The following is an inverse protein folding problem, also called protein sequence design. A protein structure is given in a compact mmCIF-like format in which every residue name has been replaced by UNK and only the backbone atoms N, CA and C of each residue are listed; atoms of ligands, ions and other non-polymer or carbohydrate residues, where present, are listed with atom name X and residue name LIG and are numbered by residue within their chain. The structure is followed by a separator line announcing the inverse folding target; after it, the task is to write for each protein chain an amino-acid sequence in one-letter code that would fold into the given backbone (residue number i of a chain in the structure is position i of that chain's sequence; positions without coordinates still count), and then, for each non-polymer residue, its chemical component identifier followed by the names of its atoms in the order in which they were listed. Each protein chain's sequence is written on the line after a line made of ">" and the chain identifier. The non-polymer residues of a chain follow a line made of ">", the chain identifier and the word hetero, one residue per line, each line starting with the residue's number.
data_IF_869888169072
#
_entry.id   IF_869888169072
#
_cell.length_a   1.000
_cell.length_b   1.000
_cell.length_c   1.000
_cell.angle_alpha   90.00
_cell.angle_beta   90.00
_cell.angle_gamma   90.00
#
_symmetry.space_group_name_H-M   'P 1'
#
loop_
_entity.id
_entity.type
_entity.pdbx_description
1 polymer ?
#
# COMPACT_ATOMS: atom_id res chain seq x y z
N UNK A 1 10.89 11.48 0.81
CA UNK A 1 10.07 12.19 0.34
C UNK A 1 9.16 11.66 -0.28
N UNK A 2 7.53 12.00 -0.18
CA UNK A 2 6.67 11.49 -0.80
C UNK A 2 5.50 12.83 -1.50
N UNK A 3 4.54 12.71 -2.31
CA UNK A 3 3.86 13.77 -2.63
C UNK A 3 2.50 13.16 -1.51
N UNK A 4 1.85 15.10 -1.53
CA UNK A 4 0.71 14.67 -0.26
C UNK A 4 -0.29 14.10 -0.87
N UNK A 5 -0.53 13.61 -2.21
CA UNK A 5 -1.49 12.92 -3.09
C UNK A 5 -0.88 11.97 -3.97
N UNK A 6 -1.24 11.29 -4.48
CA UNK A 6 -1.29 10.23 -5.19
C UNK A 6 -1.46 8.43 -4.93
N UNK A 7 -0.81 7.65 -5.34
CA UNK A 7 -1.05 6.33 -5.15
C UNK A 7 -0.19 5.61 -5.70
N UNK A 8 -0.25 4.04 -5.16
CA UNK A 8 1.16 2.95 -5.92
C UNK A 8 2.62 3.58 -5.91
N UNK A 9 2.81 4.15 -4.81
CA UNK A 9 4.09 4.50 -4.26
C UNK A 9 4.87 5.52 -5.89
N UNK A 10 3.71 6.11 -6.71
CA UNK A 10 4.62 7.09 -8.04
C UNK A 10 5.13 8.08 -6.89
N UNK A 11 5.78 8.64 -7.90
CA UNK A 11 6.81 10.17 -7.36
C UNK A 11 7.16 9.54 -5.78
N UNK A 12 7.03 8.61 -4.98
CA UNK A 12 8.24 8.38 -3.88
C UNK A 12 9.79 8.66 -3.89
N UNK A 13 10.56 9.29 -3.24
CA UNK A 13 12.08 9.11 -3.39
C UNK A 13 12.33 9.07 -2.21
N UNK A 14 13.91 8.33 -1.99
CA UNK A 14 14.43 8.01 -0.94
C UNK A 14 15.54 9.34 -0.77
N UNK A 15 16.01 9.98 -0.19
CA UNK A 15 16.65 11.23 0.56
C UNK A 15 16.97 11.36 1.87
N UNK A 16 18.32 11.82 1.24
CA UNK A 16 19.67 12.09 2.65
C UNK A 16 19.91 13.06 3.08
N UNK A 17 19.57 14.18 2.02
CA UNK A 17 20.27 15.36 2.71
C UNK A 17 19.28 16.40 2.15
N UNK A 18 19.26 17.26 2.54
CA UNK A 18 18.68 18.37 1.60
C UNK A 18 19.21 18.83 0.20
N UNK A 19 20.59 18.93 0.18
CA UNK A 19 20.94 18.74 -1.60
C UNK A 19 20.34 18.20 -2.72
N UNK A 20 20.13 16.66 -1.84
CA UNK A 20 19.59 15.90 -2.63
C UNK A 20 18.02 16.37 -2.87
N UNK A 21 17.31 16.75 -1.94
CA UNK A 21 15.85 17.77 -1.96
C UNK A 21 16.16 18.56 -3.09
N UNK A 22 17.19 19.32 -2.67
CA UNK A 22 17.12 20.57 -3.77
C UNK A 22 17.80 19.82 -5.33
N UNK A 23 18.13 19.24 -5.71
CA UNK A 23 18.64 18.61 -6.69
C UNK A 23 17.21 17.78 -7.53
N UNK A 24 16.58 17.15 -7.01
CA UNK A 24 15.12 16.91 -7.05
C UNK A 24 14.52 17.85 -7.83
N UNK A 25 14.23 19.35 -7.24
CA UNK A 25 13.89 19.94 -7.74
C UNK A 25 13.97 20.40 -9.02
N UNK A 26 15.50 20.94 -8.84
CA UNK A 26 16.61 21.28 -9.87
C UNK A 26 16.49 20.25 -11.01
N UNK A 27 16.62 18.74 -11.01
CA UNK A 27 16.18 18.26 -11.99
C UNK A 27 14.35 18.18 -12.68
N UNK A 28 13.13 18.19 -11.86
CA UNK A 28 12.45 18.44 -12.49
C UNK A 28 11.62 19.63 -11.55
N UNK A 29 11.26 20.70 -11.92
CA UNK A 29 10.62 21.74 -11.41
C UNK A 29 9.40 21.46 -10.75
N UNK A 30 8.70 20.90 -11.67
CA UNK A 30 7.04 20.60 -11.60
C UNK A 30 7.10 19.19 -10.82
N UNK A 31 8.30 18.41 -10.24
CA UNK A 31 7.78 17.50 -9.38
C UNK A 31 6.67 17.56 -8.38
N UNK A 32 6.65 18.88 -7.72
CA UNK A 32 5.42 18.86 -6.73
C UNK A 32 4.10 18.95 -7.21
N UNK A 33 3.49 18.73 -8.66
CA UNK A 33 2.40 19.18 -9.01
C UNK A 33 1.82 17.98 -9.02
N UNK A 34 0.38 17.84 -8.75
CA UNK A 34 -0.65 19.39 -8.89
C UNK A 34 -0.65 19.81 -7.39
N UNK A 35 0.33 18.98 -6.45
CA UNK A 35 -0.33 19.35 -5.03
C UNK A 35 0.25 20.17 -4.33
N UNK A 36 1.52 20.69 -4.74
CA UNK A 36 1.91 21.86 -4.19
C UNK A 36 2.84 21.37 -2.65
N UNK A 37 2.66 20.02 -2.46
CA UNK A 37 3.23 19.35 -1.35
C UNK A 37 3.79 18.44 -1.03
N UNK A 38 4.48 18.12 -0.42
CA UNK A 38 5.79 16.32 0.04
C UNK A 38 5.66 16.95 1.51
N UNK A 39 5.36 15.27 1.64
CA UNK A 39 5.88 15.00 3.04
C UNK A 39 7.11 14.29 3.15
N UNK A 40 8.03 14.75 4.04
CA UNK A 40 9.25 13.97 4.45
C UNK A 40 8.87 13.30 5.82
N UNK A 41 9.17 11.55 5.56
CA UNK A 41 8.74 10.91 6.53
C UNK A 41 9.98 9.87 6.26
N UNK A 42 10.18 9.67 7.80
CA UNK A 42 11.39 8.70 8.00
C UNK A 42 11.62 7.29 7.34
N UNK A 43 12.57 6.78 6.50
CA UNK A 43 12.62 5.64 5.86
C UNK A 43 12.61 4.61 6.78
N UNK A 44 12.12 3.49 6.74
CA UNK A 44 12.13 2.44 7.79
C UNK A 44 12.63 1.07 6.83
N UNK A 45 14.23 1.14 7.05
CA UNK A 45 14.36 -0.25 6.52
C UNK A 45 13.37 -1.78 6.73
N UNK A 46 13.20 -2.40 6.34
CA UNK A 46 12.44 -4.04 5.80
C UNK A 46 12.83 -4.78 5.04
N UNK A 47 12.95 -5.93 5.49
CA UNK A 47 13.28 -7.29 4.79
C UNK A 47 12.26 -7.04 3.24
N UNK A 48 12.89 -6.72 1.97
CA UNK A 48 11.89 -6.82 0.89
C UNK A 48 11.38 -7.97 1.03
N UNK A 49 12.18 -9.01 1.20
CA UNK A 49 11.80 -10.88 1.00
C UNK A 49 10.34 -10.77 1.41
N UNK A 50 10.25 -10.29 2.65
CA UNK A 50 8.41 -9.92 3.80
C UNK A 50 7.95 -8.94 2.72
N UNK A 51 8.32 -8.39 1.92
CA UNK A 51 7.68 -7.20 1.43
C UNK A 51 6.88 -6.56 2.64
N UNK A 52 5.96 -5.96 2.07
CA UNK A 52 4.84 -4.84 3.15
C UNK A 52 3.33 -5.55 3.32
N UNK A 53 2.97 -5.64 4.72
CA UNK A 53 1.24 -6.80 4.68
C UNK A 53 0.47 -5.42 4.42
N UNK A 54 -1.03 -5.94 3.65
CA UNK A 54 -1.52 -5.18 3.36
C UNK A 54 -3.03 -5.97 3.90
N UNK A 55 -3.62 -5.32 4.65
CA UNK A 55 -5.30 -5.90 5.30
C UNK A 55 -6.10 -5.16 4.87
N UNK A 56 -7.90 -5.98 3.82
CA UNK A 56 -8.34 -5.61 3.37
C UNK A 56 -9.67 -5.48 4.47
N UNK A 57 -10.45 -4.24 4.82
CA UNK A 57 -11.35 -4.51 5.80
C UNK A 57 -12.71 -4.17 5.01
N UNK A 58 -13.50 -4.61 5.38
CA UNK A 58 -15.08 -4.67 5.24
C UNK A 58 -16.24 -4.23 6.59
N UNK A 59 -16.90 -3.01 6.47
CA UNK A 59 -17.47 -2.89 7.80
C UNK A 59 -16.62 -3.23 8.99
N UNK A 60 -15.67 -2.88 9.20
CA UNK A 60 -14.82 -2.47 9.99
C UNK A 60 -14.27 -3.60 10.69
N UNK A 61 -14.24 -4.85 10.16
CA UNK A 61 -14.11 -6.24 10.12
C UNK A 61 -12.92 -6.71 9.14
N UNK A 62 -11.62 -7.38 9.55
CA UNK A 62 -10.80 -7.74 8.53
C UNK A 62 -11.56 -9.05 7.56
N UNK A 63 -11.37 -8.55 6.43
CA UNK A 63 -11.87 -9.20 4.90
C UNK A 63 -10.76 -10.46 4.49
N UNK A 64 -9.32 -9.87 4.45
CA UNK A 64 -8.37 -10.88 3.93
C UNK A 64 -7.24 -9.87 4.41
N UNK A 65 -6.07 -10.59 3.56
CA UNK A 65 -4.69 -9.94 3.69
C UNK A 65 -3.89 -10.29 3.25
N UNK A 66 -2.85 -9.82 2.90
CA UNK A 66 -2.09 -10.35 1.88
C UNK A 66 -0.31 -9.73 2.47
N UNK A 67 0.75 -10.29 1.70
CA UNK A 67 2.07 -9.42 1.53
C UNK A 67 2.14 -9.69 0.10
N UNK A 68 2.49 -7.94 0.13
CA UNK A 68 3.03 -7.40 -0.84
C UNK A 68 4.44 -7.05 -1.34
N UNK A 69 4.99 -8.02 -2.17
CA UNK A 69 6.59 -7.78 -2.34
C UNK A 69 6.72 -6.98 -3.66
N UNK A 70 7.74 -5.82 -3.68
CA UNK A 70 7.73 -5.01 -5.03
C UNK A 70 9.50 -5.18 -5.06
N UNK A 71 9.78 -5.93 -4.80
CA UNK A 71 11.69 -6.75 -5.31
C UNK A 71 12.37 -5.11 -5.18
N UNK A 72 11.81 -4.22 -3.46
CA UNK A 72 12.77 -2.72 -3.51
C UNK A 72 12.14 -1.54 -4.25
N UNK A 73 11.05 -2.08 -4.89
CA UNK A 73 10.30 -0.90 -5.53
C UNK A 73 9.36 0.08 -4.48
N UNK A 74 9.01 1.06 -4.76
CA UNK A 74 8.32 2.13 -4.08
C UNK A 74 6.83 1.99 -4.72
N UNK A 75 6.70 1.42 -6.33
CA UNK A 75 5.86 1.61 -7.33
C UNK A 75 4.92 0.62 -6.93
N UNK A 76 3.70 0.31 -6.55
CA UNK A 76 3.19 -1.00 -6.27
C UNK A 76 2.24 -1.05 -7.31
N UNK A 77 2.08 -1.10 -8.37
CA UNK A 77 1.14 -0.82 -9.59
C UNK A 77 1.45 -1.88 -10.44
N UNK A 78 0.95 -2.93 -10.47
CA UNK A 78 1.83 -3.92 -11.55
C UNK A 78 0.86 -3.88 -13.02
N UNK A 79 0.76 -2.51 -13.31
CA UNK A 79 0.53 -2.38 -14.92
C UNK A 79 2.12 -2.02 -15.40
N UNK A 80 2.26 -2.58 -16.89
CA UNK A 80 3.79 -2.10 -17.47
C UNK A 80 3.57 -0.96 -17.74
N UNK A 81 2.35 0.33 -17.60
CA UNK A 81 2.35 1.52 -18.31
C UNK A 81 2.93 2.28 -16.74
N UNK A 82 2.84 2.01 -15.60
CA UNK A 82 3.01 2.16 -14.41
C UNK A 82 4.46 2.36 -14.27
N UNK A 83 5.13 1.15 -14.86
CA UNK A 83 6.88 0.49 -14.94
C UNK A 83 7.56 0.68 -16.10
N UNK A 84 7.70 1.47 -16.78
CA UNK A 84 8.40 1.61 -17.98
C UNK A 84 9.62 1.05 -18.08
N UNK A 85 10.18 -0.22 -18.66
CA UNK A 85 10.91 -0.71 -19.04
C UNK A 85 12.58 0.33 -19.08
N UNK A 86 12.18 1.39 -19.35
CA UNK A 86 13.30 2.37 -19.65
C UNK A 86 13.86 2.84 -17.99
N UNK A 87 14.48 2.29 -17.40
CA UNK A 87 15.30 2.65 -16.10
C UNK A 87 15.68 4.12 -15.34
N UNK A 88 14.82 4.88 -15.88
CA UNK A 88 14.61 6.39 -16.10
C UNK A 88 13.95 7.09 -14.84
N UNK A 89 13.32 6.43 -13.33
CA UNK A 89 12.23 7.07 -12.90
C UNK A 89 11.85 6.32 -12.02
N UNK A 90 12.30 4.60 -12.14
CA UNK A 90 11.68 4.03 -10.92
C UNK A 90 12.43 4.31 -9.16
N UNK A 91 11.64 4.67 -8.72
CA UNK A 91 12.32 4.77 -7.73
C UNK A 91 12.36 3.61 -6.93
N UNK A 92 13.75 3.23 -6.55
CA UNK A 92 14.61 1.53 -6.57
C UNK A 92 14.96 1.98 -4.98
N UNK A 93 14.93 0.97 -3.95
CA UNK A 93 15.68 0.67 -2.77
C UNK A 93 17.02 0.80 -3.39
N UNK A 94 18.13 1.13 -2.84
CA UNK A 94 19.56 1.09 -2.68
C UNK A 94 20.11 -0.01 -3.20
N UNK A 95 19.42 -1.80 -3.22
CA UNK A 95 19.69 -3.01 -3.39
C UNK A 95 18.82 -3.38 -4.69
N UNK A 96 18.02 -3.03 -5.22
CA UNK A 96 16.79 -3.63 -6.15
C UNK A 96 17.93 -4.41 -7.14
N UNK A 97 17.20 -6.03 -7.44
CA UNK A 97 17.56 -6.53 -8.30
C UNK A 97 17.19 -6.17 -9.49
N UNK A 98 17.95 -6.10 -11.06
CA UNK A 98 17.36 -6.34 -12.24
C UNK A 98 16.66 -7.37 -12.71
N UNK A 99 14.94 -6.79 -13.31
CA UNK A 99 13.98 -7.58 -12.85
C UNK A 99 13.88 -7.85 -13.92
N UNK A 100 13.69 -9.54 -14.18
CA UNK A 100 12.42 -10.84 -15.10
C UNK A 100 11.15 -10.99 -14.47
N UNK A 101 10.95 -10.36 -13.24
CA UNK A 101 10.23 -10.59 -12.09
C UNK A 101 9.19 -9.62 -12.31
N UNK A 102 7.34 -10.05 -11.80
CA UNK A 102 6.69 -8.74 -12.10
C UNK A 102 7.18 -7.79 -10.77
N UNK A 103 6.91 -6.93 -11.17
CA UNK A 103 7.23 -5.46 -10.23
C UNK A 103 6.47 -5.17 -9.12
N UNK A 104 5.54 -6.04 -9.08
CA UNK A 104 4.61 -6.31 -7.89
C UNK A 104 4.04 -8.22 -7.66
N UNK A 105 3.91 -8.17 -6.54
CA UNK A 105 3.84 -9.79 -6.57
C UNK A 105 2.62 -9.85 -4.98
N UNK A 106 1.91 -10.59 -5.14
CA UNK A 106 0.74 -10.18 -4.00
C UNK A 106 0.67 -11.99 -3.94
N UNK A 107 0.69 -12.50 -2.14
CA UNK A 107 0.63 -13.61 -1.56
C UNK A 107 -0.23 -13.42 -0.39
N UNK A 108 -0.98 -14.46 -0.59
CA UNK A 108 -2.17 -14.88 0.78
C UNK A 108 -1.31 -14.94 2.32
N UNK A 109 -1.83 -13.60 3.11
CA UNK A 109 -1.33 -13.88 4.57
C UNK A 109 -2.21 -14.72 5.26
N UNK A 110 -2.33 -15.67 5.67
CA UNK A 110 -3.26 -16.12 6.37
C UNK A 110 -3.25 -16.16 7.91
N UNK A 111 -2.04 -16.00 8.13
CA UNK A 111 -1.89 -15.85 9.76
C UNK A 111 -1.35 -14.48 10.34
N UNK A 112 -1.90 -13.50 9.88
CA UNK A 112 -1.77 -12.26 10.63
C UNK A 112 -2.11 -12.16 11.88
N UNK A 113 -1.26 -11.46 12.58
CA UNK A 113 -1.04 -11.56 14.28
C UNK A 113 -2.27 -10.77 14.56
N UNK A 114 -3.13 -11.08 15.95
CA UNK A 114 -4.14 -10.40 16.08
C UNK A 114 -4.03 -9.03 16.33
N UNK A 115 -2.91 -8.85 16.93
CA UNK A 115 -2.99 -7.42 17.37
C UNK A 115 -2.78 -6.21 16.28
N UNK A 116 -2.03 -6.66 15.20
CA UNK A 116 -2.57 -5.93 13.86
C UNK A 116 -3.38 -5.54 13.32
N UNK A 117 -4.44 -6.66 13.56
CA UNK A 117 -5.73 -7.03 13.17
C UNK A 117 -6.64 -5.98 13.90
N UNK A 118 -6.45 -6.35 15.59
CA UNK A 118 -7.30 -5.03 16.55
C UNK A 118 -6.75 -3.55 15.96
N UNK A 119 -4.96 -3.38 15.53
CA UNK A 119 -4.80 -1.94 15.45
C UNK A 119 -5.60 -1.62 14.45
N UNK A 120 -5.64 -2.67 13.00
CA UNK A 120 -6.22 -2.36 11.93
C UNK A 120 -7.71 -2.01 11.80
N UNK A 121 -8.60 -2.51 12.75
CA UNK A 121 -9.85 -2.36 12.74
C UNK A 121 -10.21 -1.07 13.66
N UNK A 122 -9.24 -0.27 14.89
CA UNK A 122 -9.25 0.76 14.96
C UNK A 122 -9.03 2.36 14.40
N UNK A 123 -8.34 1.67 13.48
CA UNK A 123 -7.94 2.54 11.94
C UNK A 123 -8.86 2.73 11.10
N UNK A 124 -9.56 1.91 11.03
CA UNK A 124 -10.68 1.88 9.66
C UNK A 124 -12.06 2.79 10.60
N UNK A 125 -12.18 2.19 11.48
CA UNK A 125 -13.23 2.79 12.49
C UNK A 125 -12.77 4.54 12.85
N UNK A 126 -11.73 4.20 12.97
CA UNK A 126 -11.41 6.15 13.52
C UNK A 126 -11.64 6.90 11.76
N UNK A 127 -11.17 6.32 10.73
CA UNK A 127 -10.82 7.00 9.78
C UNK A 127 -12.19 6.87 9.04
N UNK A 128 -13.90 5.92 9.67
CA UNK A 128 -14.68 5.86 9.09
C UNK A 128 -15.22 5.16 7.43
N UNK A 129 -13.94 4.08 7.40
CA UNK A 129 -14.30 3.45 6.49
C UNK A 129 -14.88 1.93 6.27
N UNK A 130 -15.98 2.06 5.50
CA UNK A 130 -16.38 1.07 5.53
C UNK A 130 -15.79 -0.38 4.63
N UNK A 131 -15.54 0.21 3.48
CA UNK A 131 -14.81 -0.50 2.36
C UNK A 131 -13.10 0.01 2.46
N UNK A 132 -12.16 -0.81 2.79
CA UNK A 132 -11.13 0.09 3.46
C UNK A 132 -9.43 -0.47 3.32
N UNK A 133 -8.34 -0.61 2.85
CA UNK A 133 -6.91 -1.25 3.05
C UNK A 133 -6.06 -0.47 3.91
N UNK A 134 -4.94 -1.27 5.14
CA UNK A 134 -4.35 -0.85 5.82
C UNK A 134 -2.97 -1.23 5.58
N UNK A 135 -2.28 -0.82 5.59
CA UNK A 135 -0.80 -1.39 5.24
C UNK A 135 0.01 -0.72 6.36
N UNK A 136 0.89 -1.71 6.54
CA UNK A 136 1.99 -1.71 7.94
C UNK A 136 3.14 -2.55 7.04
N UNK A 137 4.28 -2.11 7.60
CA UNK A 137 5.49 -2.97 7.08
C UNK A 137 6.06 -3.75 8.80
N UNK A 138 7.06 -4.79 8.54
CA UNK A 138 8.35 -5.36 10.16
C UNK A 138 9.28 -4.48 9.83
N UNK A 139 9.81 -3.58 10.76
CA UNK A 139 10.99 -3.59 10.84
C UNK A 139 11.75 -4.96 11.19
N UNK A 140 12.75 -4.06 10.97
CA UNK A 140 14.41 -5.04 11.31
C UNK A 140 14.02 -5.48 13.06
N UNK A 141 14.05 -4.72 13.58
CA UNK A 141 13.68 -4.65 14.70
C UNK A 141 12.33 -5.48 15.92
N UNK A 142 11.50 -5.90 14.90
CA UNK A 142 9.87 -6.67 15.42
C UNK A 142 8.97 -5.85 15.03
N UNK A 143 9.22 -4.34 15.12
CA UNK A 143 8.06 -3.48 15.11
C UNK A 143 6.63 -3.60 13.85
N UNK A 144 5.53 -2.87 14.08
CA UNK A 144 4.87 -3.13 13.54
C UNK A 144 4.59 -1.67 13.03
N UNK A 145 4.95 -1.01 12.19
CA UNK A 145 4.64 0.33 11.39
C UNK A 145 3.08 0.72 10.47
N UNK A 146 2.07 1.30 11.06
CA UNK A 146 1.12 1.67 9.89
C UNK A 146 1.42 2.81 9.31
N UNK A 147 1.63 2.75 8.27
CA UNK A 147 2.14 3.72 7.09
C UNK A 147 1.03 4.28 6.16
N UNK A 148 0.02 3.76 5.69
CA UNK A 148 -0.93 3.83 4.53
C UNK A 148 -2.67 3.66 5.05
N UNK A 149 -3.63 4.26 4.73
CA UNK A 149 -4.91 4.04 4.68
C UNK A 149 -5.46 4.21 3.38
N UNK A 150 -5.61 3.49 2.72
CA UNK A 150 -6.24 2.97 1.67
C UNK A 150 -7.62 3.17 1.43
N UNK A 151 -8.58 4.19 0.68
CA UNK A 151 -9.60 4.56 1.37
C UNK A 151 -10.44 4.39 0.08
N UNK A 152 -9.60 3.34 -1.42
CA UNK A 152 -10.63 2.97 -2.45
C UNK A 152 -9.21 1.34 -2.65
N UNK A 153 -10.22 0.76 -1.95
CA UNK A 153 -9.17 -0.73 -1.96
C UNK A 153 -9.38 -1.31 -3.40
N UNK A 154 -8.36 -1.94 -4.09
CA UNK A 154 -8.28 -2.63 -5.67
C UNK A 154 -8.19 -3.59 -4.47
N UNK A 155 -9.53 -4.27 -4.31
CA UNK A 155 -9.62 -5.79 -3.83
C UNK A 155 -8.96 -7.07 -4.87
N UNK A 156 -8.96 -8.11 -4.46
CA UNK A 156 -7.69 -9.22 -5.55
C UNK A 156 -8.28 -10.41 -5.21
N UNK A 157 -9.38 -11.07 -5.93
CA UNK A 157 -10.16 -12.16 -5.94
C UNK A 157 -8.79 -13.52 -5.70
N UNK A 158 -8.09 -13.15 -6.80
CA UNK A 158 -6.73 -14.23 -6.43
C UNK A 158 -6.01 -14.53 -5.50
N UNK A 159 -5.94 -13.49 -4.82
CA UNK A 159 -5.51 -13.43 -3.00
C UNK A 159 -6.64 -13.81 -2.38
N UNK A 160 -7.79 -13.24 -2.02
CA UNK A 160 -8.95 -13.93 -1.64
C UNK A 160 -9.58 -14.98 -1.15
N UNK A 161 -9.08 -15.68 -2.85
CA UNK A 161 -9.79 -17.48 -2.95
C UNK A 161 -8.76 -18.18 -1.50
N UNK A 162 -7.87 -18.07 -1.24
CA UNK A 162 -6.90 -18.51 -0.16
C UNK A 162 -7.24 -18.61 0.90
N UNK A 163 -8.53 -17.35 1.13
CA UNK A 163 -9.32 -17.11 2.20
C UNK A 163 -10.10 -17.86 2.82
N UNK A 164 -11.09 -18.71 1.33
CA UNK A 164 -12.20 -19.20 1.21
C UNK A 164 -13.03 -18.12 0.65
N UNK A 165 -13.26 -16.84 0.37
CA UNK A 165 -14.19 -15.88 -0.15
C UNK A 165 -13.69 -15.19 -1.52
N UNK A 166 -14.85 -14.88 -2.32
CA UNK A 166 -14.93 -13.75 -3.25
C UNK A 166 -15.06 -12.05 -2.52
N UNK A 167 -14.21 -11.77 -2.57
CA UNK A 167 -13.91 -10.31 -2.26
C UNK A 167 -15.37 -9.38 -2.57
N UNK A 168 -15.72 -9.50 -3.98
CA UNK A 168 -16.69 -8.54 -4.23
C UNK A 168 -17.85 -9.20 -3.91
N UNK A 169 -17.93 -10.50 -3.92
CA UNK A 169 -19.44 -11.25 -3.71
C UNK A 169 -19.76 -10.54 -1.87
N UNK A 170 -18.65 -10.15 -1.31
CA UNK A 170 -18.63 -10.16 0.27
C UNK A 170 -19.16 -8.64 0.46
N UNK A 171 -18.31 -8.00 -0.51
CA UNK A 171 -18.96 -6.13 -0.42
C UNK A 171 -20.66 -6.08 -1.02
N UNK A 172 -20.91 -6.86 -2.37
CA UNK A 172 -22.20 -6.80 -2.29
C UNK A 172 -23.85 -6.89 -1.61
N UNK A 173 -22.83 -8.46 -0.61
CA UNK A 173 -23.52 -8.52 0.38
C UNK A 173 -23.65 -7.80 1.40
N UNK A 174 -22.88 -7.09 1.64
CA UNK A 174 -22.46 -5.99 2.68
C UNK A 174 -23.28 -4.94 2.42
N UNK A 175 -23.08 -4.49 1.03
CA UNK A 175 -23.68 -3.16 0.59
C UNK A 175 -25.45 -3.71 0.87
N UNK A 176 -26.01 -4.78 0.41
CA UNK A 176 -27.55 -5.13 0.07
C UNK A 176 -28.32 -4.79 1.77
N UNK A 177 -26.93 -5.55 2.93
CA UNK A 177 -27.42 -5.67 4.29
C UNK A 177 -27.36 -4.29 4.52
N UNK A 178 -26.87 -2.77 4.00
CA UNK A 178 -26.59 -2.04 4.76
C UNK A 178 -28.24 -0.99 3.95
N UNK A 179 -28.85 -1.19 2.76
CA UNK A 179 -29.75 -1.00 2.40
C UNK A 179 -31.00 -1.81 3.04
N UNK A 180 -31.16 -2.45 3.53
CA UNK A 180 -31.95 -3.51 3.75
C UNK A 180 -32.24 -2.63 5.61
N UNK A 181 -31.06 -2.55 6.50
CA UNK A 181 -30.97 -1.88 7.32
C UNK A 181 -31.26 -0.35 7.65
N UNK A 182 -31.22 0.16 6.43
CA UNK A 182 -31.66 1.62 6.21
C UNK A 182 -33.22 1.56 6.17
N UNK A 183 -33.63 0.67 5.30
CA UNK A 183 -35.46 0.97 5.46
C UNK A 183 -36.42 0.53 6.56
N UNK A 184 -35.58 0.04 7.55
CA UNK A 184 -36.32 0.12 8.95
C UNK A 184 -36.08 1.26 9.90
#
# INVERSE_FOLDING_TARGET
>A
MKPDQGGSGARIQVVSSWDEIEAVFARDPNVWLPDNLFLLQEFLPHDPDQGIVRMEFLGGELLYAMRVKTHGRFNLCPSPVCNPDDGEGACELPDAQPVSTPPVEFYPYLEVPREAVEIGKRIVRAARLDVGGIEYLETDDGRRVFYDIIANSNLRPSVASAWGIDPFERVVDFLVQQLVGAAR
#
